data_IF_654112078272
#
_entry.id   IF_654112078272
#
_cell.length_a   1.000
_cell.length_b   1.000
_cell.length_c   1.000
_cell.angle_alpha   90.00
_cell.angle_beta   90.00
_cell.angle_gamma   90.00
#
_symmetry.space_group_name_H-M   'P 1'
#
loop_
_entity.id
_entity.type
_entity.pdbx_description
1 polymer ?
#
# COMPACT_ATOMS: atom_id res chain seq x y z
N UNK A 1 -99.53 2.64 -95.91
CA UNK A 1 -99.61 1.50 -94.75
C UNK A 1 -98.82 2.27 -94.13
N UNK A 2 -100.20 2.36 -92.67
CA UNK A 2 -99.45 3.30 -91.57
C UNK A 2 -98.56 2.38 -90.19
N UNK A 3 -97.57 2.74 -89.50
CA UNK A 3 -96.68 2.26 -88.68
C UNK A 3 -96.93 3.47 -87.60
N UNK A 4 -97.49 3.10 -86.86
CA UNK A 4 -97.77 3.96 -85.58
C UNK A 4 -96.32 3.49 -84.65
N UNK A 5 -96.08 4.73 -83.50
CA UNK A 5 -95.33 5.16 -82.99
C UNK A 5 -95.35 4.64 -81.84
N UNK A 6 -94.57 3.72 -80.87
CA UNK A 6 -94.97 3.38 -79.60
C UNK A 6 -94.60 4.50 -78.56
N UNK A 7 -95.42 4.61 -77.59
CA UNK A 7 -95.19 5.60 -76.57
C UNK A 7 -94.37 4.88 -75.74
N UNK A 8 -93.57 5.68 -75.18
CA UNK A 8 -92.60 5.66 -73.87
C UNK A 8 -93.31 6.56 -72.80
N UNK A 9 -93.52 6.00 -71.41
CA UNK A 9 -93.98 6.23 -70.59
C UNK A 9 -92.55 6.94 -69.90
N UNK A 10 -92.39 8.58 -69.63
CA UNK A 10 -91.37 8.68 -68.92
C UNK A 10 -91.76 8.70 -67.33
N UNK A 11 -90.92 7.73 -66.69
CA UNK A 11 -90.76 6.99 -65.50
C UNK A 11 -90.00 8.16 -64.58
N UNK A 12 -90.14 9.64 -64.09
CA UNK A 12 -89.37 9.80 -63.45
C UNK A 12 -89.23 9.40 -62.21
N UNK A 13 -88.06 8.81 -62.06
CA UNK A 13 -87.49 8.32 -60.93
C UNK A 13 -86.99 9.38 -60.36
N UNK A 14 -87.11 10.29 -59.43
CA UNK A 14 -86.60 11.09 -58.60
C UNK A 14 -85.44 10.52 -57.36
N UNK A 15 -84.30 10.69 -58.10
CA UNK A 15 -83.32 10.22 -56.72
C UNK A 15 -83.59 10.87 -55.44
N UNK A 16 -83.87 10.81 -54.26
CA UNK A 16 -83.70 10.84 -53.33
C UNK A 16 -82.86 12.25 -52.67
N UNK A 17 -83.33 13.64 -52.68
CA UNK A 17 -81.97 14.68 -52.69
C UNK A 17 -80.73 13.89 -51.00
N UNK A 18 -81.49 13.23 -49.89
CA UNK A 18 -80.61 12.75 -49.18
C UNK A 18 -79.65 12.00 -49.34
N UNK A 19 -79.33 11.57 -50.48
CA UNK A 19 -78.49 10.72 -51.01
C UNK A 19 -77.37 11.24 -51.39
N UNK A 20 -77.08 12.08 -52.31
CA UNK A 20 -76.76 12.54 -52.99
C UNK A 20 -75.46 14.17 -51.72
N UNK A 21 -76.38 14.09 -50.80
CA UNK A 21 -75.39 15.26 -49.63
C UNK A 21 -74.64 14.36 -49.04
N UNK A 22 -74.68 12.98 -48.83
CA UNK A 22 -74.03 12.17 -47.78
C UNK A 22 -72.99 11.66 -48.78
N UNK A 23 -72.88 11.10 -50.28
CA UNK A 23 -71.76 10.69 -50.64
C UNK A 23 -70.94 12.20 -51.41
N UNK A 24 -71.59 13.05 -51.55
CA UNK A 24 -70.57 14.74 -51.27
C UNK A 24 -69.85 14.84 -49.77
N UNK A 25 -70.64 14.28 -49.13
CA UNK A 25 -70.06 14.48 -47.64
C UNK A 25 -68.72 13.18 -47.02
N UNK A 26 -69.54 12.18 -48.00
CA UNK A 26 -68.25 11.48 -47.48
C UNK A 26 -66.43 11.76 -48.50
N UNK A 27 -66.83 12.31 -49.51
CA UNK A 27 -65.40 13.12 -50.25
C UNK A 27 -65.15 14.20 -49.81
N UNK A 28 -65.94 14.76 -48.64
CA UNK A 28 -65.47 16.34 -48.38
C UNK A 28 -64.39 15.98 -47.20
N UNK A 29 -64.99 14.74 -45.89
CA UNK A 29 -64.74 14.50 -44.91
C UNK A 29 -63.13 13.51 -44.95
N UNK A 30 -62.73 12.87 -46.03
CA UNK A 30 -61.48 12.24 -46.49
C UNK A 30 -60.53 13.54 -46.60
N UNK A 31 -60.29 14.78 -46.42
CA UNK A 31 -59.69 15.78 -46.89
C UNK A 31 -59.59 16.70 -45.79
N UNK A 32 -59.97 16.39 -44.65
CA UNK A 32 -59.06 16.96 -43.52
C UNK A 32 -57.64 16.86 -43.66
N UNK A 33 -56.96 17.58 -44.93
CA UNK A 33 -55.76 17.64 -44.81
C UNK A 33 -55.60 18.57 -43.72
N UNK A 34 -54.49 18.38 -42.77
CA UNK A 34 -53.80 18.84 -42.01
C UNK A 34 -52.87 19.82 -42.74
N UNK A 35 -53.54 21.05 -42.50
CA UNK A 35 -52.49 21.80 -43.15
C UNK A 35 -51.57 21.98 -42.08
N UNK A 36 -50.83 20.94 -42.06
CA UNK A 36 -49.57 21.50 -41.53
C UNK A 36 -48.59 22.75 -42.37
N UNK A 37 -48.35 23.38 -41.64
CA UNK A 37 -47.50 24.46 -42.26
C UNK A 37 -46.05 23.66 -42.68
N UNK A 38 -45.85 23.15 -43.10
CA UNK A 38 -44.75 22.62 -44.30
C UNK A 38 -43.53 23.59 -44.34
N UNK A 39 -42.85 23.58 -43.72
CA UNK A 39 -41.81 24.96 -43.00
C UNK A 39 -41.96 26.57 -42.71
N UNK A 40 -42.40 25.69 -41.62
CA UNK A 40 -41.80 26.90 -40.59
C UNK A 40 -40.64 25.85 -40.47
N UNK A 41 -39.65 26.32 -40.81
CA UNK A 41 -38.22 26.27 -40.46
C UNK A 41 -38.07 26.90 -39.48
N UNK A 42 -38.55 26.18 -38.43
CA UNK A 42 -38.42 26.01 -37.25
C UNK A 42 -36.56 25.46 -37.54
N UNK A 43 -35.88 26.72 -37.85
CA UNK A 43 -33.98 26.71 -37.65
C UNK A 43 -34.14 25.79 -36.58
N UNK A 44 -33.97 24.67 -35.98
CA UNK A 44 -33.57 23.79 -34.94
C UNK A 44 -32.17 24.60 -34.63
N UNK A 45 -31.80 25.98 -34.52
CA UNK A 45 -30.97 26.48 -33.12
C UNK A 45 -31.80 25.63 -31.80
N UNK A 46 -31.95 24.90 -31.77
CA UNK A 46 -31.82 24.36 -30.41
C UNK A 46 -30.20 24.54 -30.70
N UNK A 47 -29.98 25.69 -29.83
CA UNK A 47 -28.23 25.66 -29.76
C UNK A 47 -28.24 24.91 -28.61
N UNK A 48 -27.79 23.80 -28.74
CA UNK A 48 -27.31 22.90 -27.56
C UNK A 48 -26.09 23.39 -26.79
N UNK A 49 -26.61 23.60 -25.83
CA UNK A 49 -25.92 24.03 -24.92
C UNK A 49 -24.24 23.42 -24.70
N UNK A 50 -23.46 24.53 -24.99
CA UNK A 50 -22.20 23.20 -24.82
C UNK A 50 -21.57 22.97 -23.70
N UNK A 51 -22.35 23.61 -22.09
CA UNK A 51 -22.64 22.79 -21.18
C UNK A 51 -23.39 23.71 -20.16
N UNK A 52 -24.40 22.44 -19.35
CA UNK A 52 -25.25 23.41 -18.17
C UNK A 52 -24.51 23.57 -17.28
N UNK A 53 -25.22 24.91 -16.70
CA UNK A 53 -25.07 25.14 -15.23
C UNK A 53 -24.78 23.56 -14.38
N UNK A 54 -25.24 22.87 -13.89
CA UNK A 54 -25.70 22.07 -13.10
C UNK A 54 -24.54 20.83 -13.48
N UNK A 55 -23.99 20.53 -14.32
CA UNK A 55 -22.72 20.15 -15.02
C UNK A 55 -21.72 20.84 -14.28
N UNK A 56 -21.44 22.07 -14.47
CA UNK A 56 -20.54 23.12 -13.81
C UNK A 56 -20.27 22.84 -12.42
N UNK A 57 -21.68 22.85 -11.73
CA UNK A 57 -21.62 22.63 -10.45
C UNK A 57 -21.32 21.66 -9.86
N UNK A 58 -21.49 20.50 -10.78
CA UNK A 58 -20.60 18.94 -10.25
C UNK A 58 -19.66 18.93 -10.50
N UNK A 59 -18.65 19.51 -11.60
CA UNK A 59 -17.67 19.68 -11.75
C UNK A 59 -16.69 20.63 -10.56
N UNK A 60 -17.33 21.18 -10.34
CA UNK A 60 -16.82 22.10 -9.58
C UNK A 60 -16.78 21.41 -7.83
N UNK A 61 -17.94 20.73 -7.43
CA UNK A 61 -18.15 19.97 -6.27
C UNK A 61 -16.92 18.82 -6.12
N UNK A 62 -17.13 17.72 -7.43
CA UNK A 62 -15.89 17.30 -7.90
C UNK A 62 -14.62 17.36 -7.47
N UNK A 63 -14.06 18.62 -7.92
CA UNK A 63 -12.50 19.20 -7.49
C UNK A 63 -12.65 19.55 -6.39
N UNK A 64 -13.61 20.29 -5.64
CA UNK A 64 -13.57 20.58 -4.03
C UNK A 64 -13.24 18.90 -3.66
N UNK A 65 -14.02 18.16 -3.74
CA UNK A 65 -13.32 16.88 -2.67
C UNK A 65 -12.38 16.25 -3.22
N UNK A 66 -11.87 16.17 -4.37
CA UNK A 66 -10.49 15.62 -4.84
C UNK A 66 -9.45 16.63 -3.82
N UNK A 67 -9.73 17.54 -4.27
CA UNK A 67 -8.56 19.02 -3.08
C UNK A 67 -9.11 18.34 -2.05
N UNK A 68 -9.51 18.33 -1.20
CA UNK A 68 -9.86 18.09 0.17
C UNK A 68 -9.34 16.98 0.60
N UNK A 69 -9.66 15.57 -0.03
CA UNK A 69 -8.72 14.71 -0.06
C UNK A 69 -7.25 14.41 0.20
N UNK A 70 -6.32 15.01 -0.83
CA UNK A 70 -5.48 14.62 -1.09
C UNK A 70 -4.76 15.99 -0.08
N UNK A 71 -5.54 17.16 0.07
CA UNK A 71 -5.02 17.74 1.57
C UNK A 71 -5.25 16.78 2.75
N UNK A 72 -5.63 15.90 2.83
CA UNK A 72 -6.38 15.22 4.45
C UNK A 72 -5.00 14.36 4.39
N UNK A 73 -4.73 13.37 3.14
CA UNK A 73 -4.19 12.63 3.19
C UNK A 73 -2.32 13.12 3.02
N UNK A 74 -2.17 14.12 2.49
CA UNK A 74 -0.83 14.34 2.76
C UNK A 74 -0.28 15.16 4.65
N UNK A 75 -1.66 15.73 4.96
CA UNK A 75 -1.56 16.09 6.26
C UNK A 75 -1.36 14.66 7.09
N UNK A 76 -1.74 13.71 6.75
CA UNK A 76 -1.68 12.33 7.44
C UNK A 76 -0.30 11.87 7.53
N UNK A 77 0.24 11.73 6.03
CA UNK A 77 1.51 11.26 6.01
C UNK A 77 2.53 12.22 6.82
N UNK A 78 2.08 13.57 6.82
CA UNK A 78 3.34 14.36 7.47
C UNK A 78 2.87 14.54 8.99
N UNK A 79 2.24 13.88 9.59
CA UNK A 79 1.51 14.08 11.32
C UNK A 79 2.69 12.87 11.78
N UNK A 80 2.76 11.49 10.99
CA UNK A 80 3.59 10.31 10.86
C UNK A 80 4.88 10.48 11.40
N UNK A 81 5.79 11.54 12.01
CA UNK A 81 7.32 11.67 11.31
C UNK A 81 7.72 11.09 12.00
N UNK A 82 7.57 10.96 13.60
CA UNK A 82 8.03 10.31 15.01
C UNK A 82 8.31 9.00 15.01
N UNK A 83 9.52 8.83 14.34
CA UNK A 83 10.07 7.26 14.14
C UNK A 83 11.20 7.13 15.06
N UNK A 84 10.67 5.93 16.32
CA UNK A 84 12.07 5.82 17.18
C UNK A 84 12.17 4.16 16.91
N UNK A 85 11.95 3.26 16.21
CA UNK A 85 12.13 1.87 16.18
C UNK A 85 11.85 1.87 14.81
N UNK A 86 12.98 0.41 14.32
CA UNK A 86 12.68 0.02 13.15
C UNK A 86 11.60 -0.13 12.56
N UNK A 87 10.49 -1.05 12.96
CA UNK A 87 9.12 -1.37 13.08
C UNK A 87 8.74 -0.31 12.49
N UNK A 88 8.87 1.05 13.01
CA UNK A 88 8.16 2.26 12.94
C UNK A 88 8.49 2.59 11.24
N UNK A 89 9.94 2.47 11.12
CA UNK A 89 10.60 3.26 9.88
C UNK A 89 9.81 2.09 9.06
N UNK A 90 9.62 1.14 9.20
CA UNK A 90 9.30 0.56 7.82
C UNK A 90 7.87 0.45 7.47
N UNK A 91 6.50 0.59 8.88
CA UNK A 91 5.41 1.08 8.41
C UNK A 91 5.76 2.60 8.30
N UNK A 92 6.29 3.64 8.85
CA UNK A 92 6.07 4.75 7.73
C UNK A 92 6.48 4.87 6.20
N UNK A 93 7.36 4.22 5.69
CA UNK A 93 8.00 4.04 4.19
C UNK A 93 6.27 3.12 3.63
N UNK A 94 5.83 2.57 4.21
CA UNK A 94 4.33 1.92 3.92
C UNK A 94 3.33 2.63 3.33
N UNK A 95 3.19 3.56 4.44
CA UNK A 95 2.19 5.07 4.69
C UNK A 95 2.56 6.05 3.69
N UNK A 96 3.63 6.39 3.86
CA UNK A 96 4.42 7.11 2.56
C UNK A 96 4.24 6.79 1.44
N UNK A 97 4.53 5.75 1.30
CA UNK A 97 4.15 5.04 -0.45
C UNK A 97 3.07 4.97 -0.87
N UNK A 98 2.37 4.26 -0.08
CA UNK A 98 0.80 4.31 -0.35
C UNK A 98 -0.25 5.17 -0.33
N UNK A 99 0.26 6.56 0.40
CA UNK A 99 0.05 7.93 0.34
C UNK A 99 -0.02 8.58 -0.92
N UNK A 100 1.60 8.23 -1.37
CA UNK A 100 1.83 8.77 -2.58
C UNK A 100 0.82 8.49 -3.71
N UNK A 101 0.58 6.95 -3.88
CA UNK A 101 0.17 6.08 -4.47
C UNK A 101 -1.67 7.46 -4.79
N UNK A 102 -2.26 6.92 -3.62
CA UNK A 102 -3.51 7.81 -3.34
C UNK A 102 -3.81 9.01 -3.94
N UNK A 103 -2.74 9.88 -4.09
CA UNK A 103 -2.62 11.09 -3.88
C UNK A 103 -2.27 11.44 -5.41
N UNK A 104 -1.21 10.36 -6.06
CA UNK A 104 -1.74 10.33 -7.39
C UNK A 104 -2.57 10.01 -7.83
N UNK A 105 -3.12 9.23 -7.83
CA UNK A 105 -4.73 8.76 -8.24
C UNK A 105 -5.90 10.24 -8.29
N UNK A 106 -5.46 10.91 -7.59
CA UNK A 106 -6.87 11.72 -7.05
C UNK A 106 -5.94 13.30 -7.79
N UNK A 107 -5.06 13.17 -7.38
CA UNK A 107 -4.46 14.77 -8.98
C UNK A 107 -4.77 14.13 -10.14
N UNK A 108 -4.80 12.79 -10.56
CA UNK A 108 -5.37 12.40 -12.27
C UNK A 108 -6.73 12.46 -12.02
N UNK A 109 -7.40 12.48 -11.22
CA UNK A 109 -8.60 12.95 -11.34
C UNK A 109 -8.97 14.04 -10.94
N UNK A 110 -8.20 15.06 -10.22
CA UNK A 110 -8.82 16.44 -10.58
C UNK A 110 -8.52 17.02 -12.02
N UNK A 111 -7.42 16.45 -12.61
CA UNK A 111 -6.78 16.86 -13.52
C UNK A 111 -7.81 16.42 -14.90
N UNK A 112 -8.79 15.22 -14.73
CA UNK A 112 -9.51 15.01 -15.56
C UNK A 112 -10.81 15.85 -15.47
N UNK A 113 -11.15 16.40 -14.19
CA UNK A 113 -12.09 17.26 -14.05
C UNK A 113 -12.00 18.95 -14.78
N UNK A 114 -10.34 19.04 -14.68
CA UNK A 114 -9.69 20.56 -15.30
C UNK A 114 -10.08 20.02 -16.42
N UNK A 115 -9.61 18.90 -17.24
CA UNK A 115 -9.67 19.15 -18.64
C UNK A 115 -11.40 19.01 -18.95
N UNK A 116 -12.41 18.51 -18.07
CA UNK A 116 -13.38 18.41 -18.37
C UNK A 116 -14.46 19.85 -18.75
N UNK A 117 -13.44 20.70 -17.89
CA UNK A 117 -14.51 22.16 -18.11
C UNK A 117 -13.55 22.77 -18.81
N UNK A 118 -12.34 22.36 -19.15
CA UNK A 118 -11.54 23.44 -20.21
C UNK A 118 -12.29 23.11 -21.84
N UNK A 119 -12.56 22.50 -22.06
CA UNK A 119 -12.75 22.11 -23.19
C UNK A 119 -14.27 23.06 -23.58
N UNK A 120 -15.46 22.73 -22.89
CA UNK A 120 -16.47 23.64 -23.07
C UNK A 120 -15.95 25.39 -22.85
N UNK A 121 -15.02 25.41 -21.97
CA UNK A 121 -14.47 26.82 -21.49
C UNK A 121 -14.07 27.30 -22.94
N UNK A 122 -12.85 26.97 -23.59
CA UNK A 122 -12.39 27.15 -24.70
C UNK A 122 -13.18 27.49 -25.66
N UNK A 123 -14.32 27.02 -26.01
CA UNK A 123 -15.20 26.47 -27.01
C UNK A 123 -16.16 27.73 -26.87
N UNK A 124 -16.74 28.22 -25.76
CA UNK A 124 -17.53 29.59 -25.14
C UNK A 124 -16.45 30.82 -25.87
N UNK A 125 -15.12 30.60 -25.12
CA UNK A 125 -14.22 31.75 -25.59
C UNK A 125 -14.01 31.75 -26.86
N UNK A 126 -13.86 31.06 -28.43
CA UNK A 126 -13.87 31.42 -29.49
C UNK A 126 -15.40 31.41 -30.27
N UNK A 127 -16.54 30.89 -29.68
CA UNK A 127 -17.79 31.25 -30.02
C UNK A 127 -18.01 33.16 -29.58
N UNK A 128 -17.60 33.68 -28.51
CA UNK A 128 -17.73 35.02 -27.89
C UNK A 128 -16.97 36.00 -29.03
N UNK A 129 -16.05 35.17 -29.69
CA UNK A 129 -15.34 36.32 -30.72
C UNK A 129 -16.11 36.27 -32.03
N UNK A 130 -16.84 35.56 -32.31
CA UNK A 130 -18.14 35.42 -33.22
C UNK A 130 -19.55 36.30 -33.60
N UNK A 131 -19.87 35.74 -31.92
CA UNK A 131 -21.27 36.16 -31.80
C UNK A 131 -21.56 36.43 -30.14
N UNK A 132 -22.01 37.22 -30.13
CA UNK A 132 -22.15 38.00 -28.62
C UNK A 132 -23.55 38.23 -28.57
N UNK A 133 -24.28 37.61 -28.55
CA UNK A 133 -25.63 37.24 -28.06
C UNK A 133 -25.96 36.97 -26.85
N UNK A 134 -27.33 37.86 -25.80
CA UNK A 134 -26.57 37.39 -24.19
C UNK A 134 -27.09 36.32 -23.99
N UNK A 135 -27.69 35.30 -24.73
CA UNK A 135 -27.49 33.71 -24.40
C UNK A 135 -26.09 33.23 -24.23
N UNK A 136 -25.48 33.46 -25.11
CA UNK A 136 -24.02 33.01 -24.73
C UNK A 136 -23.00 33.94 -24.05
N UNK A 137 -23.41 35.54 -23.55
CA UNK A 137 -22.65 35.93 -22.54
C UNK A 137 -23.19 35.29 -21.38
N UNK A 138 -24.51 34.61 -20.89
CA UNK A 138 -25.13 34.35 -19.62
C UNK A 138 -24.27 33.08 -19.79
N UNK A 139 -23.98 32.01 -21.18
CA UNK A 139 -23.30 30.50 -20.87
C UNK A 139 -21.59 30.82 -20.21
N UNK A 140 -21.29 31.90 -20.51
CA UNK A 140 -19.73 32.05 -21.05
C UNK A 140 -19.76 32.35 -19.00
N UNK A 141 -20.77 33.86 -18.33
CA UNK A 141 -20.73 33.54 -17.39
C UNK A 141 -20.34 32.80 -16.30
N UNK A 142 -21.59 31.97 -16.10
CA UNK A 142 -20.97 30.51 -15.46
C UNK A 142 -20.24 29.48 -15.48
N UNK A 143 -19.81 29.46 -16.91
CA UNK A 143 -18.42 28.76 -17.54
C UNK A 143 -17.23 29.22 -17.15
N UNK A 144 -17.16 30.63 -17.02
CA UNK A 144 -15.73 31.01 -17.01
C UNK A 144 -15.51 31.16 -15.32
N UNK A 145 -15.96 31.33 -14.24
CA UNK A 145 -16.35 31.02 -12.90
C UNK A 145 -15.83 29.54 -12.73
N UNK A 146 -16.65 28.71 -13.13
CA UNK A 146 -16.23 27.30 -13.37
C UNK A 146 -14.85 26.80 -12.87
N UNK A 147 -14.73 27.19 -14.14
CA UNK A 147 -13.33 27.06 -14.89
C UNK A 147 -12.41 27.85 -14.08
N UNK A 148 -12.48 28.90 -13.28
CA UNK A 148 -11.63 29.22 -12.67
C UNK A 148 -11.31 28.81 -11.67
N UNK A 149 -12.67 28.09 -10.29
CA UNK A 149 -12.58 28.11 -9.64
C UNK A 149 -12.06 26.18 -9.72
N UNK A 150 -12.08 25.85 -10.55
CA UNK A 150 -11.76 24.01 -10.59
C UNK A 150 -10.02 24.71 -10.93
N UNK A 151 -9.44 25.44 -11.54
CA UNK A 151 -8.15 25.82 -12.10
C UNK A 151 -7.06 25.90 -10.60
N UNK A 152 -7.79 26.68 -9.88
CA UNK A 152 -7.27 27.69 -8.96
C UNK A 152 -7.05 26.29 -7.69
N UNK A 153 -7.91 24.92 -7.61
CA UNK A 153 -8.07 24.32 -6.99
C UNK A 153 -6.40 23.59 -7.51
N UNK A 154 -6.94 23.11 -8.39
CA UNK A 154 -5.48 22.19 -9.54
C UNK A 154 -4.77 23.09 -8.94
N UNK A 155 -4.31 24.15 -9.30
CA UNK A 155 -3.25 25.13 -9.15
C UNK A 155 -2.38 25.32 -7.58
N UNK A 156 -3.18 25.24 -6.66
CA UNK A 156 -3.56 25.18 -5.41
C UNK A 156 -2.68 23.95 -4.89
N UNK A 157 -2.62 22.58 -5.50
CA UNK A 157 -2.42 21.15 -5.23
C UNK A 157 -1.30 21.27 -6.10
N UNK A 158 -0.76 21.25 -6.94
CA UNK A 158 0.60 21.23 -7.92
C UNK A 158 1.51 22.52 -7.04
N UNK A 159 0.91 23.20 -6.37
CA UNK A 159 1.94 24.22 -5.66
C UNK A 159 2.28 23.37 -3.97
N UNK A 160 1.47 23.00 -3.37
CA UNK A 160 1.40 22.58 -1.89
C UNK A 160 1.61 21.16 -1.69
N UNK A 161 1.16 20.27 -2.83
CA UNK A 161 1.50 18.75 -3.04
C UNK A 161 2.85 18.42 -3.54
N UNK A 162 4.08 18.86 -2.86
CA UNK A 162 5.33 18.44 -3.99
C UNK A 162 5.77 16.87 -4.30
N UNK A 163 5.57 16.25 -4.81
CA UNK A 163 5.92 14.61 -5.71
C UNK A 163 7.76 14.54 -5.22
N UNK A 164 8.03 15.81 -5.29
CA UNK A 164 9.46 15.61 -4.30
C UNK A 164 9.86 15.59 -3.63
N UNK A 165 9.32 16.36 -2.69
CA UNK A 165 9.34 16.02 -1.10
C UNK A 165 8.63 14.52 -0.86
N UNK A 166 7.35 14.46 -1.48
CA UNK A 166 7.51 13.08 -1.13
C UNK A 166 8.25 11.94 -1.13
N UNK A 167 8.84 12.41 -2.62
CA UNK A 167 9.77 11.23 -2.32
C UNK A 167 11.25 11.04 -2.06
N UNK A 168 11.55 12.73 -1.36
CA UNK A 168 12.95 12.72 -0.67
C UNK A 168 12.54 12.15 0.53
N UNK A 169 11.49 12.60 0.51
CA UNK A 169 11.08 11.61 2.11
C UNK A 169 11.00 10.34 2.71
N UNK A 170 10.39 9.35 1.42
CA UNK A 170 10.85 8.06 1.39
C UNK A 170 12.01 7.69 1.31
N UNK A 171 13.10 8.32 0.56
CA UNK A 171 14.53 8.09 0.36
C UNK A 171 15.09 8.62 2.07
N UNK A 172 14.67 9.41 2.35
CA UNK A 172 15.24 9.29 3.67
C UNK A 172 15.05 8.67 5.07
N UNK A 173 13.79 8.30 5.01
CA UNK A 173 13.57 7.18 5.78
C UNK A 173 13.68 5.54 5.31
N UNK A 174 14.02 5.35 3.51
CA UNK A 174 15.13 4.44 3.75
C UNK A 174 16.34 3.97 3.88
N UNK A 175 16.95 5.74 3.96
CA UNK A 175 18.04 5.18 4.30
C UNK A 175 18.42 5.19 5.71
N UNK A 176 17.48 6.32 6.71
CA UNK A 176 17.37 5.21 8.07
C UNK A 176 17.47 4.24 8.54
N UNK A 177 16.37 3.47 7.78
CA UNK A 177 16.23 1.87 7.69
C UNK A 177 17.43 1.09 7.31
N UNK A 178 18.59 1.79 6.10
CA UNK A 178 19.50 1.07 5.97
C UNK A 178 20.84 1.30 7.53
N UNK A 179 20.66 2.63 7.87
CA UNK A 179 21.86 3.04 8.68
C UNK A 179 21.33 1.74 10.05
N UNK A 180 20.12 1.79 10.70
CA UNK A 180 19.48 0.58 11.52
C UNK A 180 20.09 -0.81 11.43
N UNK A 181 19.90 -0.83 10.34
CA UNK A 181 20.24 -2.43 10.18
C UNK A 181 21.49 -2.40 9.89
N UNK A 182 22.51 -1.80 9.65
CA UNK A 182 23.77 -1.97 10.03
C UNK A 182 24.08 -1.86 11.45
N UNK A 183 23.70 -0.90 11.99
CA UNK A 183 23.93 -0.52 13.39
C UNK A 183 23.73 -1.77 13.90
N UNK A 184 22.94 -2.42 13.75
CA UNK A 184 21.95 -3.53 14.30
C UNK A 184 22.73 -5.05 13.99
N UNK A 185 23.79 -5.15 12.78
CA UNK A 185 24.23 -6.16 12.80
C UNK A 185 25.78 -5.88 12.87
N UNK A 186 26.87 -4.66 13.10
CA UNK A 186 27.84 -4.45 13.97
C UNK A 186 27.57 -4.60 15.50
N UNK A 187 26.14 -4.48 15.73
CA UNK A 187 26.11 -5.02 17.48
C UNK A 187 26.12 -6.59 18.12
N UNK A 188 25.40 -7.16 16.78
CA UNK A 188 25.71 -8.75 16.57
C UNK A 188 26.96 -9.16 16.53
N UNK A 189 27.91 -8.42 15.70
CA UNK A 189 29.36 -9.17 15.36
C UNK A 189 30.09 -8.86 16.82
N UNK A 190 29.78 -7.29 17.16
CA UNK A 190 30.27 -7.54 18.64
C UNK A 190 29.99 -7.82 19.53
N UNK A 191 28.94 -8.70 20.05
CA UNK A 191 28.44 -9.17 20.59
C UNK A 191 28.69 -11.07 20.61
N UNK A 192 29.14 -11.60 19.22
CA UNK A 192 29.73 -12.86 18.83
C UNK A 192 31.47 -12.62 19.20
N UNK A 193 32.12 -11.69 19.03
CA UNK A 193 33.44 -11.34 19.32
C UNK A 193 33.37 -11.29 21.04
N UNK A 194 33.16 -10.48 21.34
CA UNK A 194 32.82 -10.75 22.72
C UNK A 194 32.42 -11.88 23.41
N UNK A 195 31.62 -12.70 22.75
CA UNK A 195 31.17 -14.28 23.18
C UNK A 195 32.42 -15.43 22.98
N UNK A 196 33.28 -15.10 21.88
CA UNK A 196 34.19 -15.54 21.62
C UNK A 196 35.65 -15.51 22.61
N UNK A 197 35.78 -14.02 22.87
CA UNK A 197 37.03 -13.66 23.66
C UNK A 197 36.71 -14.25 25.10
N UNK A 198 35.33 -14.41 25.52
CA UNK A 198 34.98 -15.01 27.23
C UNK A 198 35.07 -16.87 26.88
N UNK A 199 34.83 -17.23 25.64
CA UNK A 199 35.19 -18.85 25.37
C UNK A 199 36.84 -19.15 25.25
N UNK A 200 37.73 -18.17 24.36
CA UNK A 200 38.91 -18.36 24.82
C UNK A 200 39.76 -18.46 26.17
N UNK A 201 39.12 -17.13 26.58
CA UNK A 201 39.86 -16.88 28.22
C UNK A 201 39.07 -17.91 29.22
N UNK A 202 37.62 -18.70 29.13
CA UNK A 202 37.20 -19.88 29.83
C UNK A 202 38.25 -20.77 29.26
N UNK A 203 38.88 -21.11 28.52
CA UNK A 203 39.54 -22.49 27.65
C UNK A 203 41.25 -22.25 28.28
N UNK A 204 41.67 -20.66 28.36
CA UNK A 204 43.35 -20.89 28.80
C UNK A 204 42.88 -20.95 30.81
N UNK A 205 42.34 -21.18 31.29
CA UNK A 205 41.71 -21.03 32.85
C UNK A 205 41.71 -22.56 32.98
N UNK A 206 41.16 -23.21 31.82
CA UNK A 206 41.26 -24.52 32.19
C UNK A 206 42.54 -25.36 32.14
N UNK A 207 43.28 -24.85 30.89
CA UNK A 207 44.60 -24.92 30.31
C UNK A 207 45.21 -24.81 31.89
N UNK A 208 45.10 -23.43 32.47
CA UNK A 208 46.39 -23.14 33.56
C UNK A 208 46.19 -24.42 34.92
N UNK A 209 44.78 -24.40 34.71
CA UNK A 209 44.15 -25.70 35.84
C UNK A 209 44.63 -27.05 35.67
N UNK A 210 44.93 -27.36 34.19
CA UNK A 210 45.87 -28.82 34.06
C UNK A 210 47.20 -28.64 34.05
N UNK A 211 47.91 -27.23 33.77
CA UNK A 211 49.48 -27.41 34.18
C UNK A 211 49.93 -27.32 35.54
N UNK A 212 49.12 -26.81 36.71
CA UNK A 212 48.91 -27.07 38.33
C UNK A 212 49.41 -28.44 38.61
N UNK A 213 47.76 -29.23 37.98
CA UNK A 213 48.03 -30.66 38.29
C UNK A 213 48.95 -31.50 37.80
N UNK A 214 49.53 -30.90 36.34
CA UNK A 214 50.96 -31.83 36.08
C UNK A 214 52.05 -31.55 36.77
N UNK A 215 52.14 -30.30 37.46
CA UNK A 215 53.26 -29.95 38.31
C UNK A 215 53.45 -30.76 39.39
N UNK A 216 51.91 -30.99 40.43
CA UNK A 216 51.60 -31.56 41.41
C UNK A 216 51.99 -33.33 41.45
N UNK A 217 51.96 -33.67 39.83
CA UNK A 217 51.99 -35.09 39.73
C UNK A 217 53.80 -35.31 39.34
N UNK A 218 54.50 -34.34 38.87
CA UNK A 218 55.93 -34.23 38.86
C UNK A 218 56.59 -33.95 40.64
N UNK A 219 56.29 -33.55 40.97
CA UNK A 219 56.48 -33.51 42.38
C UNK A 219 56.31 -34.71 43.39
N UNK A 220 55.18 -35.00 43.23
CA UNK A 220 54.50 -36.85 44.00
C UNK A 220 56.13 -37.97 43.15
N UNK A 221 56.32 -38.03 41.75
CA UNK A 221 57.43 -38.63 41.04
C UNK A 221 58.94 -38.40 41.85
N UNK A 222 59.13 -36.79 42.18
CA UNK A 222 60.38 -37.06 42.84
C UNK A 222 60.45 -37.37 44.09
N UNK A 223 59.36 -37.21 44.78
CA UNK A 223 59.19 -38.30 46.46
C UNK A 223 59.74 -39.52 46.29
N UNK A 224 59.01 -40.18 45.17
CA UNK A 224 59.07 -41.68 45.03
C UNK A 224 60.81 -42.16 44.68
N UNK A 225 61.85 -41.41 43.65
CA UNK A 225 62.91 -41.60 43.72
C UNK A 225 63.85 -41.58 44.44
N UNK A 226 63.79 -40.58 45.69
CA UNK A 226 64.16 -40.54 47.05
C UNK A 226 64.12 -41.80 47.78
N UNK A 227 63.05 -42.28 47.66
CA UNK A 227 62.65 -43.75 48.66
C UNK A 227 63.53 -44.95 47.90
N UNK A 228 63.20 -44.91 46.47
CA UNK A 228 64.24 -46.22 46.19
C UNK A 228 65.60 -46.52 46.50
N UNK A 229 66.34 -44.89 46.56
CA UNK A 229 67.79 -44.92 46.78
C UNK A 229 67.85 -45.36 48.57
N UNK A 230 67.31 -45.57 49.09
CA UNK A 230 67.38 -45.94 50.67
C UNK A 230 67.11 -47.57 50.48
N UNK A 231 66.02 -48.15 49.81
CA UNK A 231 66.36 -49.43 49.87
C UNK A 231 67.09 -50.37 49.29
N UNK A 232 68.37 -50.11 48.57
CA UNK A 232 69.34 -50.38 47.87
C UNK A 232 70.48 -50.61 49.07
N UNK A 233 70.40 -49.47 49.71
CA UNK A 233 71.34 -49.69 51.40
C UNK A 233 71.27 -50.54 52.47
N UNK A 234 69.59 -51.22 52.50
CA UNK A 234 69.12 -52.29 53.87
C UNK A 234 69.69 -53.98 53.11
N UNK A 235 70.20 -54.21 51.29
CA UNK A 235 70.13 -55.33 51.21
C UNK A 235 71.50 -55.72 51.81
N UNK A 236 72.56 -54.82 51.62
CA UNK A 236 73.73 -55.26 52.24
C UNK A 236 74.14 -56.22 53.33
N UNK A 237 73.26 -55.36 54.24
CA UNK A 237 73.42 -55.90 56.24
C UNK A 237 72.86 -57.12 56.64
N UNK A 238 72.45 -57.97 55.72
CA UNK A 238 71.16 -59.05 56.00
C UNK A 238 72.11 -60.46 56.11
N UNK A 239 73.18 -60.41 55.70
CA UNK A 239 73.75 -61.40 54.91
C UNK A 239 74.80 -61.75 56.16
N UNK A 240 75.19 -60.92 57.45
CA UNK A 240 76.31 -61.45 58.31
C UNK A 240 75.71 -61.50 60.02
N UNK A 241 74.80 -61.78 60.42
CA UNK A 241 74.36 -61.91 61.63
C UNK A 241 73.05 -62.74 61.79
N UNK A 242 73.06 -64.30 61.71
CA UNK A 242 72.27 -65.18 62.40
C UNK A 242 73.19 -66.62 62.19
N UNK A 243 74.14 -66.50 63.21
CA UNK A 243 74.52 -67.51 63.62
C UNK A 243 74.44 -67.56 65.32
N UNK A 244 73.78 -68.47 66.15
CA UNK A 244 73.87 -68.47 67.56
C UNK A 244 72.82 -67.92 67.80
N UNK A 245 72.23 -69.01 69.10
CA UNK A 245 71.69 -68.30 70.28
C UNK A 245 70.02 -69.22 70.81
N UNK A 246 69.76 -70.30 70.68
CA UNK A 246 69.07 -70.53 71.35
C UNK A 246 67.88 -70.29 72.61
N UNK A 247 66.72 -71.50 72.91
CA UNK A 247 66.29 -71.04 74.46
C UNK A 247 65.43 -69.87 75.14
N UNK A 248 63.95 -69.91 75.43
CA UNK A 248 63.50 -71.09 76.03
C UNK A 248 62.16 -70.27 76.37
N UNK A 249 61.03 -71.06 76.37
CA UNK A 249 59.63 -70.92 76.87
C UNK A 249 58.52 -70.04 77.60
N UNK A 250 57.40 -70.23 77.60
CA UNK A 250 56.39 -69.77 78.09
C UNK A 250 55.31 -68.20 77.54
N UNK A 251 54.19 -68.96 77.20
CA UNK A 251 52.92 -69.47 77.43
C UNK A 251 51.99 -67.32 77.29
N UNK A 252 50.64 -67.96 77.04
CA UNK A 252 49.31 -67.31 77.41
C UNK A 252 49.14 -66.32 76.73
N UNK A 253 47.72 -66.07 76.14
CA UNK A 253 46.59 -65.65 76.29
C UNK A 253 46.71 -64.32 75.64
N UNK A 254 45.19 -63.91 74.63
CA UNK A 254 44.03 -64.28 74.36
C UNK A 254 43.50 -63.06 73.31
N UNK A 255 42.59 -63.16 72.55
CA UNK A 255 41.29 -62.46 71.71
C UNK A 255 41.85 -61.88 70.40
N UNK A 256 40.94 -62.23 69.37
CA UNK A 256 39.59 -61.59 69.41
C UNK A 256 39.77 -60.41 68.96
N UNK A 257 39.06 -59.84 68.06
CA UNK A 257 37.59 -60.39 67.20
C UNK A 257 37.97 -59.00 66.04
N UNK A 258 37.30 -59.48 64.95
CA UNK A 258 36.17 -58.84 64.13
C UNK A 258 36.06 -57.17 63.90
N UNK A 259 36.34 -57.25 62.31
CA UNK A 259 34.99 -56.84 61.42
C UNK A 259 35.02 -55.39 61.35
N UNK A 260 34.45 -54.90 60.64
CA UNK A 260 33.22 -54.31 59.70
C UNK A 260 33.53 -53.29 58.84
N UNK A 261 32.98 -53.55 57.27
CA UNK A 261 32.53 -52.99 56.58
C UNK A 261 33.04 -51.35 56.37
#
# INVERSE_FOLDING_TARGET
MLKTPRKLKKMLILPCMCSITFYLGSQIMTYTEAAFIHETKVEAALSTAIIFPKTVDTLKEEAEKHKQFIEHQYGEMKGKLAVTSREEIEQAIVVWQQGREKIASEEEALQNVYTAIETPYNQIQEELKVNKSESIQQVAVYVNEGFLSIKEKRDYIVKEVSFQAIDEQIQTLQKLLKDETVKKQNEIEEQKKVEEQKKVEEQKKVEEQKKVEEQKKVEEQKKVEEQKKVEEQKQVETAKKLEQGTHEKATTTDHNEESSE
#
